data_IF_509878230008
#
_entry.id   IF_509878230008
#
_cell.length_a   1.000
_cell.length_b   1.000
_cell.length_c   1.000
_cell.angle_alpha   90.00
_cell.angle_beta   90.00
_cell.angle_gamma   90.00
#
_symmetry.space_group_name_H-M   'P 1'
#
loop_
_entity.id
_entity.type
_entity.pdbx_description
1 polymer ?
#
# COMPACT_ATOMS: atom_id res chain seq x y z
N UNK A 1 -16.79 22.59 -12.11
CA UNK A 1 -17.49 23.06 -10.82
C UNK A 1 -17.92 21.69 -10.06
N UNK A 2 -17.44 21.37 -8.42
CA UNK A 2 -18.41 20.20 -8.13
C UNK A 2 -19.64 20.67 -7.46
N UNK A 3 -20.59 19.73 -7.28
CA UNK A 3 -22.22 20.20 -6.85
C UNK A 3 -22.35 20.26 -5.60
N UNK A 4 -22.73 21.12 -4.73
CA UNK A 4 -23.08 21.63 -3.43
C UNK A 4 -23.57 20.33 -2.37
N UNK A 5 -24.28 19.34 -3.17
CA UNK A 5 -24.85 18.23 -2.91
C UNK A 5 -24.14 17.29 -2.70
N UNK A 6 -23.09 16.97 -2.79
CA UNK A 6 -22.11 15.64 -3.30
C UNK A 6 -21.55 15.59 -1.28
N UNK A 7 -22.66 15.03 -0.84
CA UNK A 7 -22.55 14.42 0.26
C UNK A 7 -22.08 12.88 0.32
N UNK A 8 -20.78 12.93 0.06
CA UNK A 8 -19.77 12.10 -0.26
C UNK A 8 -19.66 11.47 0.79
N UNK A 9 -20.34 10.32 1.63
CA UNK A 9 -20.13 9.52 2.76
C UNK A 9 -19.71 10.08 4.11
N UNK A 10 -19.62 10.97 4.69
CA UNK A 10 -18.99 11.35 5.36
C UNK A 10 -18.74 10.31 6.86
N UNK A 11 -17.52 9.60 6.49
CA UNK A 11 -17.42 8.68 7.62
C UNK A 11 -17.25 8.75 8.45
N UNK A 12 -18.39 8.72 9.34
CA UNK A 12 -18.76 9.17 11.06
C UNK A 12 -17.32 8.34 11.60
N UNK A 13 -16.15 8.98 12.17
CA UNK A 13 -15.34 8.36 12.86
C UNK A 13 -16.22 7.68 13.87
N UNK A 14 -16.46 6.27 13.71
CA UNK A 14 -17.02 5.43 14.75
C UNK A 14 -15.85 5.31 15.80
N UNK A 15 -16.44 5.71 17.30
CA UNK A 15 -15.48 5.35 18.65
C UNK A 15 -14.76 4.01 18.01
N UNK A 16 -13.85 3.69 18.57
CA UNK A 16 -13.19 2.78 18.70
C UNK A 16 -13.50 1.88 19.64
N UNK A 17 -13.20 0.30 19.80
CA UNK A 17 -14.14 -0.02 20.55
C UNK A 17 -13.57 0.35 22.05
N UNK A 18 -14.76 0.05 22.36
CA UNK A 18 -14.99 0.72 24.32
C UNK A 18 -13.83 0.00 24.99
N UNK A 19 -12.63 1.08 25.36
CA UNK A 19 -11.96 0.94 26.76
C UNK A 19 -10.35 0.04 25.74
N UNK A 20 -10.06 0.10 25.11
CA UNK A 20 -8.79 -0.04 24.68
C UNK A 20 -8.39 1.65 24.54
N UNK A 21 -7.29 1.61 24.78
CA UNK A 21 -6.68 2.98 24.43
C UNK A 21 -5.91 2.85 22.98
N UNK A 22 -5.74 4.06 22.48
CA UNK A 22 -5.48 4.64 21.26
C UNK A 22 -4.01 4.18 21.07
N UNK A 23 -3.45 3.37 20.19
CA UNK A 23 -2.12 3.08 20.07
C UNK A 23 -1.06 3.91 20.04
N UNK A 24 -1.00 5.06 20.26
CA UNK A 24 -0.44 6.27 20.05
C UNK A 24 -1.11 7.28 21.61
N UNK A 25 -1.33 6.36 22.61
CA UNK A 25 -1.87 6.47 23.88
C UNK A 25 -2.78 8.14 24.03
N UNK A 26 -3.36 8.68 23.05
CA UNK A 26 -4.01 10.46 22.83
C UNK A 26 -4.83 9.94 21.99
N UNK A 27 -5.26 9.61 20.83
CA UNK A 27 -6.45 9.66 19.81
C UNK A 27 -6.61 8.36 19.47
N UNK A 28 -7.62 7.93 18.72
CA UNK A 28 -7.85 6.92 17.73
C UNK A 28 -7.45 7.36 16.36
N UNK A 29 -6.41 6.76 15.69
CA UNK A 29 -5.96 7.44 14.48
C UNK A 29 -7.39 7.17 13.19
N UNK A 30 -7.70 8.29 12.44
CA UNK A 30 -8.51 8.29 11.48
C UNK A 30 -8.41 7.29 10.25
N UNK A 31 -9.22 7.34 9.94
CA UNK A 31 -8.97 6.46 8.10
C UNK A 31 -7.94 6.79 7.45
N UNK A 32 -7.72 8.39 7.48
CA UNK A 32 -6.85 8.95 6.47
C UNK A 32 -5.03 8.37 7.27
N UNK A 33 -4.94 9.04 8.28
CA UNK A 33 -4.24 8.62 9.19
C UNK A 33 -3.37 7.34 8.86
N UNK A 34 -4.35 6.06 9.10
CA UNK A 34 -4.56 4.71 8.75
C UNK A 34 -3.84 4.22 7.63
N UNK A 35 -4.63 5.29 6.60
CA UNK A 35 -4.08 5.13 5.38
C UNK A 35 -2.74 5.52 5.33
N UNK A 36 -2.76 6.64 5.34
CA UNK A 36 -0.80 7.67 5.41
C UNK A 36 0.32 6.17 5.54
N UNK A 37 -0.22 6.07 6.80
CA UNK A 37 1.29 4.87 7.88
C UNK A 37 1.04 3.63 6.80
N UNK A 38 -0.21 3.23 6.29
CA UNK A 38 0.10 2.09 5.77
C UNK A 38 0.51 2.16 4.07
N UNK A 39 0.38 3.38 3.53
CA UNK A 39 1.28 3.69 2.22
C UNK A 39 2.54 4.09 2.44
N UNK A 40 2.94 4.37 3.54
CA UNK A 40 4.47 4.76 3.87
C UNK A 40 5.09 3.14 4.55
N UNK A 41 4.53 2.25 5.07
CA UNK A 41 4.86 1.21 5.41
C UNK A 41 5.24 0.44 4.03
N UNK A 42 3.80 0.27 3.11
CA UNK A 42 4.58 -0.03 1.63
C UNK A 42 6.15 0.46 1.16
N UNK A 43 5.92 1.67 1.03
CA UNK A 43 6.61 2.33 0.71
C UNK A 43 8.35 1.87 1.06
N UNK A 44 7.95 1.55 2.77
CA UNK A 44 9.23 1.23 3.40
C UNK A 44 9.80 -0.14 2.71
N UNK A 45 8.54 -1.15 2.31
CA UNK A 45 8.91 -2.38 2.03
C UNK A 45 9.29 -2.57 0.68
N UNK A 46 8.88 -1.58 -0.05
CA UNK A 46 9.44 -1.70 -1.60
C UNK A 46 11.14 -1.82 -1.79
N UNK A 47 11.64 -0.51 -0.98
CA UNK A 47 13.14 -0.22 -0.63
C UNK A 47 13.81 -1.49 -0.65
N UNK A 48 13.36 -1.99 0.70
CA UNK A 48 13.76 -3.92 0.87
C UNK A 48 13.85 -4.94 -0.22
N UNK A 49 12.56 -4.74 -0.88
CA UNK A 49 12.54 -5.72 -1.45
C UNK A 49 12.81 -6.08 -2.72
N UNK A 50 13.67 -4.72 -2.84
CA UNK A 50 14.54 -4.74 -4.35
C UNK A 50 15.61 -5.42 -4.47
N UNK A 51 16.25 -5.84 -2.95
CA UNK A 51 17.36 -6.52 -3.07
C UNK A 51 16.82 -8.16 -2.45
N UNK A 52 15.53 -8.57 -2.08
CA UNK A 52 15.08 -9.60 -1.60
C UNK A 52 13.68 -9.87 -2.19
N UNK A 53 13.21 -10.34 -3.40
CA UNK A 53 12.28 -10.56 -4.35
C UNK A 53 11.23 -11.39 -3.09
N UNK A 54 11.56 -12.17 -2.78
CA UNK A 54 10.76 -13.33 -2.02
C UNK A 54 9.97 -12.59 -1.04
N UNK A 55 10.41 -11.92 -0.25
CA UNK A 55 9.90 -10.45 0.97
C UNK A 55 8.93 -9.58 0.65
N UNK A 56 8.55 -9.56 -0.35
CA UNK A 56 7.66 -9.17 -1.43
C UNK A 56 6.23 -9.84 -1.70
N UNK A 57 5.08 -9.02 -1.04
CA UNK A 57 3.86 -9.20 -1.42
C UNK A 57 3.54 -9.30 -2.53
N UNK A 58 2.59 -9.85 -3.30
CA UNK A 58 2.44 -10.20 -4.41
C UNK A 58 1.55 -8.83 -5.01
N UNK A 59 0.85 -8.43 -4.39
CA UNK A 59 0.25 -6.61 -4.04
C UNK A 59 1.37 -5.84 -4.46
N UNK A 60 2.57 -5.80 -3.77
CA UNK A 60 4.07 -5.11 -4.16
C UNK A 60 4.72 -5.31 -5.59
N UNK A 61 4.97 -6.60 -5.81
CA UNK A 61 5.39 -7.06 -6.66
C UNK A 61 4.90 -6.40 -8.16
N UNK A 62 3.38 -6.59 -8.11
CA UNK A 62 2.64 -5.99 -9.55
C UNK A 62 2.89 -4.53 -9.63
N UNK A 63 3.27 -3.85 -8.38
CA UNK A 63 2.83 -2.70 -8.28
C UNK A 63 4.67 -2.23 -8.60
N UNK A 64 5.89 -2.80 -8.63
CA UNK A 64 6.98 -3.11 -9.06
C UNK A 64 7.19 -3.49 -10.65
N UNK A 65 6.48 -4.00 -11.03
CA UNK A 65 6.28 -4.54 -12.36
C UNK A 65 5.21 -2.96 -13.32
N UNK A 66 4.41 -2.57 -12.63
CA UNK A 66 3.86 -1.42 -13.25
C UNK A 66 4.75 -0.26 -13.04
N UNK A 67 5.50 0.03 -12.19
CA UNK A 67 6.34 1.59 -11.72
C UNK A 67 7.98 1.09 -13.04
N UNK A 68 8.11 -0.46 -12.83
CA UNK A 68 9.53 -0.57 -13.94
C UNK A 68 9.02 -0.25 -15.17
N UNK A 69 7.70 -0.87 -15.67
CA UNK A 69 7.26 -0.48 -16.89
C UNK A 69 7.12 1.03 -17.08
N UNK A 70 6.24 1.96 -16.12
CA UNK A 70 6.22 3.36 -16.46
C UNK A 70 7.81 4.28 -16.55
N UNK A 71 8.69 3.77 -15.51
CA UNK A 71 9.75 4.16 -15.66
C UNK A 71 10.85 3.91 -16.63
N UNK A 72 10.51 3.22 -18.21
CA UNK A 72 10.95 2.57 -19.18
C UNK A 72 12.02 1.98 -18.48
N UNK A 73 11.96 1.13 -17.90
CA UNK A 73 12.94 -0.09 -17.18
C UNK A 73 13.87 -0.78 -17.93
N UNK A 74 14.93 -1.36 -17.93
CA UNK A 74 15.11 -2.56 -18.87
C UNK A 74 14.15 -3.46 -18.97
N UNK A 75 13.86 -4.03 -20.31
CA UNK A 75 13.06 -5.31 -20.26
C UNK A 75 13.52 -6.35 -19.18
N UNK A 76 14.40 -6.84 -18.84
CA UNK A 76 14.97 -7.48 -17.85
C UNK A 76 14.88 -7.10 -16.56
N UNK A 77 14.74 -6.65 -16.09
CA UNK A 77 14.07 -6.12 -14.83
C UNK A 77 12.67 -6.47 -14.21
N UNK A 78 11.90 -5.66 -15.48
CA UNK A 78 10.41 -6.31 -15.35
C UNK A 78 10.42 -7.82 -15.97
N UNK A 79 11.31 -8.82 -16.61
CA UNK A 79 11.28 -9.60 -16.47
C UNK A 79 11.81 -10.57 -14.84
N UNK A 80 12.10 -9.92 -14.34
CA UNK A 80 13.11 -10.61 -13.08
C UNK A 80 12.07 -10.62 -12.01
N UNK A 81 10.88 -9.11 -12.22
CA UNK A 81 9.54 -9.63 -11.32
C UNK A 81 8.98 -10.42 -11.55
N UNK A 82 8.41 -10.44 -12.88
CA UNK A 82 7.54 -10.98 -13.50
C UNK A 82 7.92 -12.90 -13.23
N UNK A 83 8.75 -13.51 -13.50
CA UNK A 83 8.99 -14.52 -13.38
C UNK A 83 8.95 -15.05 -11.84
N UNK A 84 9.33 -13.97 -10.52
CA UNK A 84 9.23 -14.30 -9.16
C UNK A 84 7.67 -14.34 -9.35
N UNK A 85 6.77 -14.01 -9.70
CA UNK A 85 4.91 -14.11 -9.93
C UNK A 85 4.82 -15.17 -10.43
N UNK A 86 5.40 -15.40 -11.14
CA UNK A 86 5.13 -16.91 -11.96
C UNK A 86 6.00 -17.97 -11.42
N UNK A 87 7.02 -17.87 -10.79
CA UNK A 87 7.31 -19.01 -9.38
C UNK A 87 6.24 -19.17 -8.19
N UNK A 88 6.01 -18.16 -7.97
CA UNK A 88 4.49 -18.65 -6.53
C UNK A 88 3.52 -19.00 -7.26
N UNK A 89 3.12 -19.23 -8.28
CA UNK A 89 1.75 -19.55 -8.78
C UNK A 89 2.12 -20.89 -9.85
N UNK A 90 2.74 -21.26 -10.27
CA UNK A 90 3.56 -22.11 -11.03
C UNK A 90 3.25 -23.79 -10.14
#
# INVERSE_FOLDING_TARGET
>A
MRDEKDLGTLQLPLPGRPGRPPANGLCAMTDAERSKLYRERQAKRLVKGRCNLQELTDTLLVEQIRQAIANGSAKRTVARYVTELARRYA
#
